data_IF_907429334694
#
_entry.id   IF_907429334694
#
_cell.length_a   1.000
_cell.length_b   1.000
_cell.length_c   1.000
_cell.angle_alpha   90.00
_cell.angle_beta   90.00
_cell.angle_gamma   90.00
#
_symmetry.space_group_name_H-M   'P 1'
#
loop_
_entity.id
_entity.type
_entity.pdbx_description
1 polymer ?
#
# COMPACT_ATOMS: atom_id res chain seq x y z
N UNK A 1 -13.16 20.46 -20.69
CA UNK A 1 -13.50 19.53 -19.41
C UNK A 1 -12.79 20.00 -18.75
N UNK A 2 -13.27 20.83 -17.52
CA UNK A 2 -12.42 21.53 -16.86
C UNK A 2 -12.12 20.60 -15.60
N UNK A 3 -10.72 20.26 -15.25
CA UNK A 3 -10.44 19.66 -14.18
C UNK A 3 -10.50 20.69 -12.74
N UNK A 4 -11.69 21.11 -12.28
CA UNK A 4 -11.59 21.93 -11.02
C UNK A 4 -10.73 21.51 -9.92
N UNK A 5 -9.70 21.46 -9.57
CA UNK A 5 -8.74 20.82 -8.42
C UNK A 5 -9.48 21.05 -7.22
N UNK A 6 -10.06 20.31 -6.92
CA UNK A 6 -10.93 20.13 -5.66
C UNK A 6 -9.86 20.23 -4.25
N UNK A 7 -10.30 21.69 -3.75
CA UNK A 7 -9.33 22.11 -2.71
C UNK A 7 -9.06 20.65 -1.21
N UNK A 8 -8.24 20.43 -1.43
CA UNK A 8 -7.93 19.07 -0.09
C UNK A 8 -8.07 19.66 1.05
N UNK A 9 -9.43 19.82 1.68
CA UNK A 9 -9.85 19.87 3.17
C UNK A 9 -9.15 19.00 3.88
N UNK A 10 -8.28 19.33 4.70
CA UNK A 10 -7.71 18.59 6.01
C UNK A 10 -8.61 18.18 7.05
N UNK A 11 -9.29 17.19 7.20
CA UNK A 11 -10.50 16.52 8.06
C UNK A 11 -9.50 15.89 9.09
N UNK A 12 -9.91 16.52 10.75
CA UNK A 12 -9.61 15.77 12.06
C UNK A 12 -9.60 14.63 11.64
N UNK A 13 -9.23 13.82 12.81
CA UNK A 13 -10.24 12.58 13.56
C UNK A 13 -10.99 12.46 13.37
N UNK A 14 -11.63 13.64 14.56
CA UNK A 14 -12.91 13.56 14.56
C UNK A 14 -14.00 13.52 14.22
N UNK A 15 -13.82 14.58 13.11
CA UNK A 15 -14.79 14.77 11.63
C UNK A 15 -15.18 13.64 10.78
N UNK A 16 -14.31 12.83 10.39
CA UNK A 16 -14.07 11.76 9.43
C UNK A 16 -14.74 10.82 10.55
N UNK A 17 -15.33 10.42 12.20
CA UNK A 17 -15.98 9.58 13.14
C UNK A 17 -17.11 10.27 12.30
N UNK A 18 -17.66 11.75 12.48
CA UNK A 18 -18.81 11.95 12.83
C UNK A 18 -19.62 11.94 11.64
N UNK A 19 -18.69 11.86 10.22
CA UNK A 19 -19.35 11.56 8.49
C UNK A 19 -19.19 10.19 8.45
N UNK A 20 -18.62 9.41 9.25
CA UNK A 20 -18.70 7.95 9.43
C UNK A 20 -20.30 7.55 9.94
N UNK A 21 -20.25 8.03 11.09
CA UNK A 21 -21.69 7.97 12.16
C UNK A 21 -22.95 8.28 11.49
N UNK A 22 -22.87 9.32 10.83
CA UNK A 22 -24.12 10.06 10.16
C UNK A 22 -24.04 9.28 8.46
N UNK A 23 -23.12 9.07 8.27
CA UNK A 23 -23.64 7.96 7.01
C UNK A 23 -23.88 6.57 7.61
N UNK A 24 -24.34 6.06 8.38
CA UNK A 24 -24.56 4.65 9.09
C UNK A 24 -26.06 4.92 9.72
N UNK A 25 -25.98 6.23 9.69
CA UNK A 25 -27.83 6.98 10.60
C UNK A 25 -28.12 7.33 9.05
N UNK A 26 -27.88 8.01 8.36
CA UNK A 26 -28.98 8.66 7.16
C UNK A 26 -29.21 7.80 6.06
N UNK A 27 -28.72 6.43 6.22
CA UNK A 27 -29.34 5.42 5.32
C UNK A 27 -28.84 5.36 4.08
N UNK A 28 -28.33 6.39 3.54
CA UNK A 28 -28.02 6.51 2.19
C UNK A 28 -26.57 5.50 1.42
N UNK A 29 -26.83 5.23 0.40
CA UNK A 29 -25.69 4.65 -0.24
C UNK A 29 -24.28 5.89 0.03
N UNK A 30 -23.02 4.56 0.38
CA UNK A 30 -21.93 5.36 0.34
C UNK A 30 -21.50 6.58 -1.07
N UNK A 31 -22.02 6.01 -1.74
CA UNK A 31 -21.47 7.20 -3.30
C UNK A 31 -22.64 8.39 -3.35
N UNK A 32 -23.84 8.23 -2.68
CA UNK A 32 -24.75 9.12 -2.69
C UNK A 32 -24.06 10.59 -1.09
N UNK A 33 -23.94 9.41 -0.41
CA UNK A 33 -23.57 10.27 0.48
C UNK A 33 -22.21 11.53 0.43
N UNK A 34 -20.85 10.89 -0.33
CA UNK A 34 -19.79 11.47 -1.19
C UNK A 34 -19.59 12.58 -1.70
N UNK A 35 -20.88 12.29 -2.45
CA UNK A 35 -21.24 13.01 -3.71
C UNK A 35 -21.45 13.97 -2.68
N UNK A 36 -22.44 14.35 -1.76
CA UNK A 36 -23.06 15.35 -1.15
C UNK A 36 -21.79 16.15 0.04
N UNK A 37 -21.58 15.39 0.86
CA UNK A 37 -20.34 16.02 1.57
C UNK A 37 -18.71 16.30 0.57
N UNK A 38 -19.00 15.89 -0.32
CA UNK A 38 -17.75 16.81 -1.18
C UNK A 38 -16.39 15.48 -0.93
N UNK A 39 -16.72 14.41 -0.80
CA UNK A 39 -15.71 13.57 -0.09
C UNK A 39 -15.42 12.11 -0.93
N UNK A 40 -14.49 11.44 -1.31
CA UNK A 40 -14.24 10.62 -2.01
C UNK A 40 -14.71 9.31 -1.42
N UNK A 41 -15.48 8.20 -1.60
CA UNK A 41 -15.76 6.95 -1.24
C UNK A 41 -14.45 6.04 -0.82
N UNK A 42 -13.39 6.24 -1.45
CA UNK A 42 -11.97 5.47 -1.41
C UNK A 42 -11.47 6.42 0.17
N UNK A 43 -11.78 7.55 0.65
CA UNK A 43 -11.05 8.30 1.42
C UNK A 43 -12.13 7.81 2.93
N UNK A 44 -13.36 7.58 2.28
CA UNK A 44 -14.40 7.26 3.62
C UNK A 44 -14.18 5.95 4.08
N UNK A 45 -13.73 5.15 3.17
CA UNK A 45 -13.24 3.54 3.52
C UNK A 45 -12.40 3.27 4.32
N UNK A 46 -11.38 4.10 3.66
CA UNK A 46 -9.83 3.95 4.60
C UNK A 46 -9.88 4.93 5.48
N UNK A 47 -10.75 5.81 6.02
CA UNK A 47 -11.43 6.34 7.79
C UNK A 47 -12.06 5.27 8.04
N UNK A 48 -12.64 4.76 7.22
CA UNK A 48 -13.33 3.52 7.91
C UNK A 48 -12.83 2.65 8.71
N UNK A 49 -11.87 1.85 7.79
CA UNK A 49 -10.58 1.02 8.45
C UNK A 49 -9.88 1.33 9.52
N UNK A 50 -9.30 2.63 9.40
CA UNK A 50 -8.59 3.35 10.66
C UNK A 50 -9.10 3.15 11.84
N UNK A 51 -10.46 3.60 11.61
CA UNK A 51 -11.37 4.05 12.89
C UNK A 51 -12.43 2.85 13.53
N UNK A 52 -12.50 2.04 12.55
CA UNK A 52 -12.67 0.49 12.82
C UNK A 52 -11.64 -1.28 13.27
N UNK A 53 -10.55 -0.82 12.80
CA UNK A 53 -9.19 -1.48 13.52
C UNK A 53 -9.25 -1.15 14.45
N UNK A 54 -8.95 -2.50 15.55
CA UNK A 54 -8.09 -1.70 16.52
C UNK A 54 -6.66 -1.34 16.32
N UNK A 55 -6.02 -0.57 17.33
CA UNK A 55 -4.97 0.11 17.26
C UNK A 55 -4.23 -1.19 16.94
N UNK A 56 -3.55 -1.42 15.77
CA UNK A 56 -2.60 -2.31 15.05
C UNK A 56 -1.21 -2.18 16.26
N UNK A 57 -0.44 -3.06 17.25
CA UNK A 57 0.34 -2.46 17.88
C UNK A 57 1.14 -1.77 16.06
N UNK A 58 2.31 -1.02 16.75
CA UNK A 58 2.30 -0.10 15.32
C UNK A 58 3.54 -1.32 14.86
N UNK A 59 3.76 -1.66 13.42
CA UNK A 59 4.29 -2.88 12.64
C UNK A 59 5.91 -2.78 13.25
N UNK A 60 6.26 -3.80 13.80
CA UNK A 60 7.17 -3.20 14.25
C UNK A 60 8.35 -3.22 13.14
N UNK A 61 9.14 -2.59 13.14
CA UNK A 61 10.12 -2.72 12.40
C UNK A 61 11.07 -3.78 11.91
N UNK A 62 10.77 -4.40 10.92
CA UNK A 62 12.15 -5.85 10.68
C UNK A 62 12.89 -5.44 9.74
N UNK A 63 14.23 -5.39 10.88
CA UNK A 63 15.11 -5.09 10.29
C UNK A 63 15.60 -6.25 8.83
N UNK A 64 15.15 -5.88 7.83
CA UNK A 64 15.94 -6.56 7.20
C UNK A 64 17.22 -6.60 7.06
N UNK A 65 17.83 -7.94 7.90
CA UNK A 65 19.13 -7.24 8.29
C UNK A 65 20.25 -6.69 6.94
N UNK A 66 21.15 -6.91 6.98
CA UNK A 66 22.31 -5.58 5.97
C UNK A 66 22.40 -6.41 5.24
N UNK A 67 21.73 -6.06 3.68
CA UNK A 67 22.32 -6.74 2.66
C UNK A 67 23.58 -6.78 2.40
N UNK A 68 24.63 -8.46 2.56
CA UNK A 68 26.04 -8.38 2.49
C UNK A 68 25.97 -7.68 1.35
N UNK A 69 27.25 -6.72 2.29
CA UNK A 69 27.85 -6.70 0.33
C UNK A 69 29.12 -7.60 -0.48
N UNK A 70 28.16 -7.49 -1.28
CA UNK A 70 28.22 -9.05 -2.55
C UNK A 70 29.81 -8.98 -2.62
N UNK A 71 30.67 -9.24 -2.13
CA UNK A 71 32.35 -9.58 -2.28
C UNK A 71 32.08 -10.37 -3.48
N UNK A 72 32.29 -9.85 -4.56
CA UNK A 72 32.45 -10.11 -5.75
C UNK A 72 31.74 -11.95 -5.90
N UNK A 73 30.20 -12.08 -5.97
CA UNK A 73 30.12 -13.54 -5.85
C UNK A 73 30.86 -14.26 -6.79
N UNK A 74 31.40 -15.08 -6.24
CA UNK A 74 32.42 -16.13 -7.04
C UNK A 74 31.01 -16.99 -7.71
N UNK A 75 30.78 -16.47 -8.85
CA UNK A 75 29.31 -17.19 -9.69
C UNK A 75 30.11 -18.61 -10.52
N UNK A 76 29.58 -19.61 -10.31
CA UNK A 76 29.53 -20.50 -11.08
C UNK A 76 28.21 -20.86 -11.65
N UNK A 77 28.52 -20.69 -13.19
CA UNK A 77 27.67 -20.78 -14.41
C UNK A 77 28.26 -22.38 -15.39
N UNK A 78 26.99 -23.50 -15.85
CA UNK A 78 27.29 -24.78 -15.99
C UNK A 78 26.36 -25.05 -16.99
N UNK A 79 26.68 -24.65 -17.97
CA UNK A 79 26.19 -24.83 -19.72
C UNK A 79 25.99 -26.35 -20.36
N UNK A 80 25.15 -26.66 -20.20
CA UNK A 80 25.06 -27.94 -21.30
C UNK A 80 24.79 -28.00 -22.48
N UNK A 81 26.04 -28.01 -23.85
CA UNK A 81 25.85 -27.55 -25.17
C UNK A 81 25.09 -28.82 -26.44
N UNK A 82 24.83 -29.95 -25.46
CA UNK A 82 24.97 -30.86 -26.15
C UNK A 82 26.02 -31.86 -26.25
N UNK A 83 25.78 -33.25 -26.76
CA UNK A 83 26.79 -34.20 -27.45
C UNK A 83 27.85 -34.29 -26.52
N UNK A 84 27.53 -34.77 -24.88
CA UNK A 84 27.92 -34.70 -24.19
C UNK A 84 29.37 -33.05 -23.21
N UNK A 85 28.59 -32.41 -24.25
CA UNK A 85 29.96 -31.22 -23.86
C UNK A 85 29.26 -30.28 -22.98
N UNK A 86 29.87 -29.72 -22.05
CA UNK A 86 29.64 -28.84 -20.77
C UNK A 86 30.69 -27.92 -21.00
N UNK A 87 29.76 -26.40 -20.75
CA UNK A 87 30.86 -25.40 -20.86
C UNK A 87 30.59 -24.53 -19.13
N UNK A 88 31.69 -25.00 -18.40
CA UNK A 88 31.92 -24.26 -16.96
C UNK A 88 32.75 -23.06 -17.08
N UNK A 89 31.67 -21.86 -16.46
CA UNK A 89 32.66 -20.57 -16.01
C UNK A 89 32.45 -20.37 -14.24
N UNK A 90 33.55 -19.98 -14.31
CA UNK A 90 33.59 -19.49 -12.51
C UNK A 90 34.30 -17.98 -12.53
N UNK A 91 33.80 -17.57 -11.72
CA UNK A 91 34.87 -16.35 -10.93
C UNK A 91 35.55 -16.37 -9.86
N UNK A 92 36.86 -16.09 -9.73
CA UNK A 92 37.35 -16.09 -8.71
C UNK A 92 37.91 -14.69 -8.47
#
# INVERSE_FOLDING_TARGET
MSSETKRRIRRSRDEWQRLIDEQATSGQTQSAFCAAHGISVASLQNWKRRLGAPEAPPESWLELGALAEAKSATWDVELELGNGIVLRLHRC
#
